data_IF_195366635221
#
_entry.id   IF_195366635221
#
_cell.length_a   1.000
_cell.length_b   1.000
_cell.length_c   1.000
_cell.angle_alpha   90.00
_cell.angle_beta   90.00
_cell.angle_gamma   90.00
#
_symmetry.space_group_name_H-M   'P 1'
#
loop_
_entity.id
_entity.type
_entity.pdbx_description
1 polymer ?
#
# COMPACT_ATOMS: atom_id res chain seq x y z
N UNK A 1 0.43 20.82 -17.48
CA UNK A 1 -0.59 19.62 -17.18
C UNK A 1 0.54 18.29 -17.20
N UNK A 2 1.13 18.00 -15.48
CA UNK A 2 1.74 16.56 -15.68
C UNK A 2 1.74 16.10 -14.84
N UNK A 3 1.20 16.54 -13.44
CA UNK A 3 0.90 15.88 -12.07
C UNK A 3 -0.09 14.54 -12.29
N UNK A 4 -1.23 14.69 -12.96
CA UNK A 4 -2.40 13.81 -13.07
C UNK A 4 -1.70 12.37 -13.24
N UNK A 5 -1.06 12.53 -14.33
CA UNK A 5 -0.52 10.86 -14.65
C UNK A 5 0.76 10.40 -13.88
N UNK A 6 1.30 11.40 -13.21
CA UNK A 6 2.39 10.91 -12.29
C UNK A 6 1.88 10.17 -10.52
N UNK A 7 0.60 11.14 -10.49
CA UNK A 7 -0.14 10.00 -9.46
C UNK A 7 -0.94 9.12 -9.73
N UNK A 8 -1.21 9.03 -10.67
CA UNK A 8 -2.25 7.48 -11.37
C UNK A 8 -1.30 6.54 -11.62
N UNK A 9 -0.45 7.00 -11.75
CA UNK A 9 0.96 5.73 -11.83
C UNK A 9 1.39 5.21 -10.52
N UNK A 10 1.29 6.50 -9.27
CA UNK A 10 2.35 6.04 -7.84
C UNK A 10 0.86 5.26 -7.73
N UNK A 11 -0.50 5.16 -7.96
CA UNK A 11 -1.23 4.41 -7.34
C UNK A 11 -1.65 3.30 -7.52
N UNK A 12 -1.17 3.12 -8.90
CA UNK A 12 -1.15 2.11 -9.89
C UNK A 12 0.13 0.88 -9.32
N UNK A 13 1.33 1.46 -8.97
CA UNK A 13 2.04 0.17 -8.77
C UNK A 13 2.13 0.07 -7.13
N UNK A 14 1.93 1.51 -6.29
CA UNK A 14 1.47 0.93 -5.01
C UNK A 14 0.55 -0.20 -4.90
N UNK A 15 -0.90 0.08 -5.47
CA UNK A 15 -1.84 -0.88 -5.18
C UNK A 15 -1.31 -2.36 -5.18
N UNK A 16 -0.93 -2.27 -6.31
CA UNK A 16 -0.26 -3.27 -7.12
C UNK A 16 0.89 -4.36 -5.85
N UNK A 17 1.56 -3.31 -5.26
CA UNK A 17 2.67 -3.81 -4.65
C UNK A 17 2.28 -4.11 -3.13
N UNK A 18 1.20 -3.51 -3.14
CA UNK A 18 0.54 -3.75 -1.10
C UNK A 18 -0.05 -4.90 -1.68
N UNK A 19 -0.91 -5.40 -2.89
CA UNK A 19 -1.67 -6.88 -2.62
C UNK A 19 -0.58 -7.86 -2.77
N UNK A 20 0.85 -7.72 -3.24
CA UNK A 20 1.60 -8.83 -3.48
C UNK A 20 2.39 -8.51 -1.88
N UNK A 21 2.78 -7.95 -1.23
CA UNK A 21 2.95 -7.96 -0.04
C UNK A 21 2.23 -8.32 1.07
N UNK A 22 0.91 -8.33 0.96
CA UNK A 22 -0.22 -8.90 1.65
C UNK A 22 -0.19 -10.80 1.22
N UNK A 23 -0.28 -10.96 -0.02
CA UNK A 23 -0.30 -12.37 -0.44
C UNK A 23 0.88 -12.90 -0.19
N UNK A 24 2.00 -12.68 -0.39
CA UNK A 24 3.32 -13.22 0.28
C UNK A 24 3.60 -13.63 1.19
N UNK A 25 3.11 -12.65 2.06
CA UNK A 25 2.79 -12.59 4.02
C UNK A 25 1.75 -13.35 4.35
N UNK A 26 1.20 -14.04 3.31
CA UNK A 26 -0.01 -15.00 3.69
C UNK A 26 -1.08 -14.58 4.74
N UNK A 27 -1.64 -12.57 5.09
CA UNK A 27 -2.31 -12.22 5.68
C UNK A 27 -3.57 -11.97 4.71
N UNK A 28 -4.88 -12.19 5.07
CA UNK A 28 -5.96 -11.97 4.99
C UNK A 28 -6.11 -10.13 4.85
N UNK A 29 -7.26 -8.94 4.46
CA UNK A 29 -6.96 -7.75 3.95
C UNK A 29 -7.46 -7.63 5.45
N UNK A 30 -8.58 -7.85 6.13
CA UNK A 30 -8.70 -7.91 7.60
C UNK A 30 -8.09 -7.82 8.63
N UNK A 31 -6.76 -8.43 8.61
CA UNK A 31 -5.33 -8.84 9.16
C UNK A 31 -4.69 -7.89 8.87
N UNK A 32 -4.32 -7.23 7.69
CA UNK A 32 -3.66 -6.12 7.66
C UNK A 32 -4.15 -4.66 7.90
N UNK A 33 -5.58 -4.68 7.36
CA UNK A 33 -6.58 -3.22 7.96
C UNK A 33 -6.32 -3.32 9.51
N UNK A 34 -6.61 -4.41 10.14
CA UNK A 34 -6.65 -4.72 11.58
C UNK A 34 -5.33 -4.18 12.31
N UNK A 35 -4.13 -4.85 11.87
CA UNK A 35 -2.62 -4.04 12.66
C UNK A 35 -1.85 -3.20 11.86
N UNK A 36 -2.08 -2.47 10.55
CA UNK A 36 -1.60 -1.14 10.22
C UNK A 36 -2.93 -0.14 10.77
N UNK A 37 -4.22 -0.44 11.69
CA UNK A 37 -4.91 0.37 12.06
C UNK A 37 -5.78 1.46 11.21
N UNK A 38 -5.84 0.67 10.03
CA UNK A 38 -6.92 1.22 9.07
C UNK A 38 -8.46 1.09 8.43
N UNK A 39 -9.43 1.52 8.37
CA UNK A 39 -10.07 0.85 8.37
C UNK A 39 -10.33 -0.45 6.85
N UNK A 40 -10.89 -1.52 6.98
CA UNK A 40 -11.08 -2.52 6.27
C UNK A 40 -11.50 -1.69 4.90
N UNK A 41 -12.42 -1.26 4.45
CA UNK A 41 -13.19 -0.56 3.45
C UNK A 41 -12.14 0.14 2.54
N UNK A 42 -10.78 0.90 3.55
CA UNK A 42 -10.00 1.68 2.73
C UNK A 42 -8.66 0.87 2.28
N UNK A 43 -8.12 -0.01 3.00
CA UNK A 43 -7.55 -1.00 2.44
C UNK A 43 -8.43 -1.56 1.07
N UNK A 44 -9.59 -2.17 0.95
CA UNK A 44 -9.89 -2.71 -0.01
C UNK A 44 -9.86 -1.85 -1.17
N UNK A 45 -10.10 -0.71 -0.89
CA UNK A 45 -9.73 0.51 -1.76
C UNK A 45 -8.50 0.77 -2.26
N UNK A 46 -7.76 0.84 -1.77
CA UNK A 46 -5.95 0.96 -1.71
C UNK A 46 -5.68 0.04 -2.78
N UNK A 47 -5.83 -1.41 -2.19
CA UNK A 47 -5.50 -2.50 -3.46
C UNK A 47 -6.20 -2.46 -4.87
N UNK A 48 -7.60 -2.02 -4.82
CA UNK A 48 -8.16 -1.71 -6.07
C UNK A 48 -7.57 -0.87 -6.90
N UNK A 49 -6.37 0.28 -6.31
CA UNK A 49 -6.13 1.58 -7.27
C UNK A 49 -7.25 2.65 -7.19
N UNK A 50 -8.34 2.18 -6.17
CA UNK A 50 -9.31 3.47 -5.58
C UNK A 50 -8.40 4.72 -4.43
N UNK A 51 -7.62 4.95 -4.82
CA UNK A 51 -7.32 5.34 -3.31
C UNK A 51 -7.10 7.14 -3.31
N UNK A 52 -8.08 7.51 -2.86
CA UNK A 52 -7.82 9.04 -3.00
C UNK A 52 -8.41 10.09 -1.83
N UNK A 53 -8.12 11.03 -1.76
CA UNK A 53 -8.41 11.99 -0.76
C UNK A 53 -7.29 12.39 0.17
N UNK A 54 -8.09 13.27 1.33
CA UNK A 54 -6.74 14.02 1.71
C UNK A 54 -5.95 13.41 2.58
N UNK A 55 -6.32 12.17 3.28
CA UNK A 55 -5.81 11.18 4.61
C UNK A 55 -4.72 10.28 3.51
N UNK A 56 -4.77 10.21 1.99
CA UNK A 56 -3.92 9.43 1.32
C UNK A 56 -2.86 8.98 1.58
N UNK A 57 -2.08 10.05 2.09
CA UNK A 57 -0.68 10.39 2.19
C UNK A 57 -0.31 9.13 3.72
N UNK A 58 -1.52 9.60 4.79
CA UNK A 58 -0.95 9.28 6.34
C UNK A 58 -1.26 7.42 6.27
N UNK A 59 -2.27 6.63 5.45
CA UNK A 59 -2.81 5.59 5.32
C UNK A 59 -1.74 5.02 4.59
N UNK A 60 -1.27 5.71 3.28
CA UNK A 60 -0.10 4.78 2.67
C UNK A 60 1.41 4.46 3.74
N UNK A 61 1.69 5.92 4.68
CA UNK A 61 2.93 5.95 5.63
C UNK A 61 2.16 4.91 6.69
N UNK A 62 1.66 4.59 6.79
CA UNK A 62 0.15 3.25 8.05
C UNK A 62 1.17 2.03 7.20
N UNK A 63 0.32 1.47 6.50
CA UNK A 63 1.07 0.16 5.25
C UNK A 63 2.05 -0.08 5.12
N UNK A 64 3.30 1.39 4.69
CA UNK A 64 4.29 1.51 4.54
C UNK A 64 5.53 0.59 6.15
N UNK A 65 4.98 1.47 6.79
CA UNK A 65 5.27 1.24 8.05
C UNK A 65 4.99 -0.51 8.94
N UNK A 66 3.81 -0.85 8.59
CA UNK A 66 2.90 -2.52 8.94
C UNK A 66 4.20 -3.27 8.35
N UNK A 67 4.47 -3.15 7.21
CA UNK A 67 5.35 -4.30 6.13
C UNK A 67 6.53 -3.65 6.44
N UNK A 68 7.55 -2.74 6.92
CA UNK A 68 8.90 -2.52 7.18
C UNK A 68 9.78 -1.70 6.10
N UNK A 69 8.81 -1.15 5.35
CA UNK A 69 9.17 -0.09 4.02
C UNK A 69 9.49 0.76 4.20
N UNK A 70 10.47 2.17 3.78
CA UNK A 70 9.97 3.29 3.41
C UNK A 70 9.03 3.10 1.99
N UNK A 71 8.42 4.37 2.36
CA UNK A 71 7.14 5.35 1.43
C UNK A 71 8.21 4.70 -0.61
N UNK A 72 8.92 4.95 -0.44
CA UNK A 72 9.85 5.08 -1.66
C UNK A 72 10.36 4.09 -2.35
N UNK A 73 10.04 2.54 -1.06
CA UNK A 73 10.51 1.62 -1.89
C UNK A 73 9.16 0.50 -2.42
N UNK A 74 8.12 0.76 -1.58
CA UNK A 74 6.81 0.06 -2.07
C UNK A 74 6.38 0.87 -3.42
N UNK A 75 6.67 2.01 -3.71
CA UNK A 75 6.47 2.59 -4.49
C UNK A 75 6.91 2.65 -5.99
N UNK A 76 8.16 1.49 -5.90
CA UNK A 76 9.00 1.04 -7.16
C UNK A 76 8.02 0.71 -7.97
N UNK A 77 8.30 0.70 -9.23
CA UNK A 77 7.79 -0.26 -10.32
C UNK A 77 8.57 -1.14 -10.77
N UNK A 78 9.48 -1.63 -9.75
CA UNK A 78 10.46 -2.95 -10.12
C UNK A 78 10.50 -3.50 -8.41
N UNK A 79 9.61 -2.99 -7.61
CA UNK A 79 9.35 -3.34 -6.44
C UNK A 79 9.53 -5.02 -6.44
N UNK A 80 10.50 -5.48 -5.51
CA UNK A 80 10.34 -6.72 -4.76
C UNK A 80 10.32 -7.15 -3.40
N UNK A 81 9.56 -7.92 -3.03
CA UNK A 81 8.97 -8.42 -1.43
C UNK A 81 9.76 -9.34 -1.13
N UNK A 82 10.71 -8.43 -0.05
CA UNK A 82 11.20 -9.39 0.71
C UNK A 82 10.71 -9.79 1.98
N UNK A 83 10.71 -10.93 2.61
CA UNK A 83 10.13 -11.14 3.42
C UNK A 83 10.87 -10.75 5.09
N UNK A 84 9.93 -9.52 5.34
CA UNK A 84 10.62 -8.59 6.44
C UNK A 84 9.28 -8.82 7.86
N UNK A 85 10.17 -9.16 8.58
CA UNK A 85 8.93 -9.55 9.89
C UNK A 85 8.00 -8.40 9.90
N UNK A 86 6.45 -8.46 9.79
CA UNK A 86 5.36 -6.84 10.62
C UNK A 86 5.83 -6.65 11.26
N UNK A 87 5.82 -5.24 11.19
CA UNK A 87 5.74 -4.81 13.67
C UNK A 87 4.64 -4.45 13.68
#
# INVERSE_FOLDING_TARGET
MKASHSIEEFERIFSKNLRLCREKSGFTQKQVAKSAGIPLPTLVKMEAGKFEGQWRFVLFMKICAFYGYKPGEMSKSDFVFEHRSPI
#
